data_IF_367721293813
#
_entry.id   IF_367721293813
#
_cell.length_a   1.000
_cell.length_b   1.000
_cell.length_c   1.000
_cell.angle_alpha   90.00
_cell.angle_beta   90.00
_cell.angle_gamma   90.00
#
_symmetry.space_group_name_H-M   'P 1'
#
loop_
_entity.id
_entity.type
_entity.pdbx_description
1 polymer ?
#
# COMPACT_ATOMS: atom_id res chain seq x y z
N UNK A 1 0.96 -13.13 0.35
CA UNK A 1 0.86 -11.39 -0.07
C UNK A 1 -0.46 -10.43 0.16
N UNK A 2 0.04 -9.30 -0.05
CA UNK A 2 -0.84 -8.40 0.24
C UNK A 2 -0.17 -7.31 -0.79
N UNK A 3 -1.11 -6.71 -1.03
CA UNK A 3 -0.80 -5.73 -2.78
C UNK A 3 -1.86 -4.68 -2.15
N UNK A 4 -0.97 -3.48 -1.59
CA UNK A 4 -1.68 -1.98 -1.42
C UNK A 4 -1.49 -1.18 -2.56
N UNK A 5 -2.32 -0.95 -3.36
CA UNK A 5 -2.16 0.20 -4.62
C UNK A 5 -2.86 1.84 -3.91
N UNK A 6 -2.48 3.02 -4.14
CA UNK A 6 -2.30 4.27 -4.53
C UNK A 6 -2.88 4.37 -5.25
N UNK A 7 -3.58 5.63 -5.55
CA UNK A 7 -3.69 6.34 -6.73
C UNK A 7 -4.30 7.42 -6.45
N UNK A 8 -3.22 9.13 -7.17
CA UNK A 8 -4.20 10.12 -7.30
C UNK A 8 -3.39 10.87 -8.35
N UNK A 9 -4.01 12.13 -8.15
CA UNK A 9 -4.16 12.97 -9.77
C UNK A 9 -2.60 13.79 -9.42
N UNK A 10 -2.93 14.10 -8.03
CA UNK A 10 -1.26 14.94 -7.57
C UNK A 10 -0.15 14.05 -7.88
N UNK A 11 1.17 14.16 -8.12
CA UNK A 11 2.28 13.44 -8.16
C UNK A 11 2.70 13.30 -6.83
N UNK A 12 3.05 14.42 -6.37
CA UNK A 12 4.11 14.71 -5.23
C UNK A 12 2.93 14.22 -3.68
N UNK A 13 2.11 14.18 -4.08
CA UNK A 13 1.28 14.20 -2.13
C UNK A 13 0.82 12.52 -2.19
N UNK A 14 0.52 12.13 -3.57
CA UNK A 14 0.08 10.48 -3.66
C UNK A 14 1.62 9.73 -3.35
N UNK A 15 2.65 10.16 -3.95
CA UNK A 15 3.85 9.63 -3.64
C UNK A 15 4.09 9.46 -2.24
N UNK A 16 4.32 11.11 -1.28
CA UNK A 16 3.86 11.48 -0.34
C UNK A 16 3.16 10.45 1.09
N UNK A 17 2.23 10.19 0.51
CA UNK A 17 0.91 9.38 1.15
C UNK A 17 1.76 8.03 1.28
N UNK A 18 2.29 7.33 -0.31
CA UNK A 18 2.54 5.85 -0.20
C UNK A 18 3.94 6.01 0.61
N UNK A 19 4.93 6.88 1.29
CA UNK A 19 6.19 6.88 1.62
C UNK A 19 5.16 6.85 3.21
N UNK A 20 4.63 7.49 3.49
CA UNK A 20 3.95 7.67 4.93
C UNK A 20 3.27 6.36 5.20
N UNK A 21 2.60 5.85 4.44
CA UNK A 21 1.80 4.47 4.57
C UNK A 21 2.73 3.79 4.97
N UNK A 22 4.10 3.16 3.97
CA UNK A 22 4.86 2.63 4.08
C UNK A 22 5.62 2.46 5.47
N UNK A 23 6.35 3.33 6.03
CA UNK A 23 6.64 4.02 7.01
C UNK A 23 5.62 3.38 8.81
N UNK A 24 4.69 3.56 8.29
CA UNK A 24 3.28 3.51 9.31
C UNK A 24 3.31 1.60 9.69
N UNK A 25 3.03 1.16 7.95
CA UNK A 25 3.22 -0.05 8.41
C UNK A 25 4.09 -1.71 8.31
N UNK A 26 5.43 -0.51 8.26
CA UNK A 26 6.72 -1.31 8.26
C UNK A 26 6.50 -2.33 9.99
N UNK A 27 6.68 -1.53 11.03
CA UNK A 27 6.28 -2.16 12.15
C UNK A 27 5.74 -3.08 12.58
N UNK A 28 4.43 -3.08 12.19
CA UNK A 28 3.43 -4.71 11.97
C UNK A 28 4.20 -5.24 10.67
N UNK A 29 5.05 -5.37 10.08
CA UNK A 29 5.24 -6.27 9.31
C UNK A 29 6.63 -7.15 10.28
N UNK A 30 7.64 -6.02 10.82
CA UNK A 30 8.62 -6.49 11.64
C UNK A 30 8.28 -7.19 12.39
N UNK A 31 7.00 -7.18 13.19
CA UNK A 31 6.49 -7.84 14.45
C UNK A 31 5.90 -9.60 14.17
N UNK A 32 5.97 -9.77 13.05
CA UNK A 32 5.52 -10.67 12.58
C UNK A 32 6.19 -11.73 11.64
N UNK A 33 7.87 -11.11 11.41
CA UNK A 33 8.40 -11.15 10.24
C UNK A 33 7.71 -11.39 8.74
N UNK A 34 7.24 -10.40 8.15
CA UNK A 34 6.67 -9.88 7.25
C UNK A 34 7.32 -8.78 6.63
N UNK A 35 7.72 -8.99 5.19
CA UNK A 35 8.83 -8.32 4.28
C UNK A 35 7.76 -7.06 3.84
N UNK A 36 8.36 -5.96 3.67
CA UNK A 36 7.57 -4.95 2.94
C UNK A 36 8.48 -4.34 1.86
N UNK A 37 7.93 -4.14 0.36
CA UNK A 37 8.53 -3.66 -0.63
C UNK A 37 8.10 -2.56 -0.77
N UNK A 38 8.28 -1.33 -1.11
CA UNK A 38 8.28 -0.12 -1.64
C UNK A 38 8.48 0.53 -0.63
N UNK A 39 7.33 1.96 -0.98
CA UNK A 39 7.13 2.45 -2.12
C UNK A 39 7.04 2.09 -3.19
N UNK A 40 6.95 1.49 -4.65
CA UNK A 40 7.32 2.14 -5.89
C UNK A 40 5.97 2.28 -7.09
N UNK A 41 6.38 2.83 -7.86
CA UNK A 41 5.26 3.40 -9.04
C UNK A 41 4.97 2.07 -9.21
N UNK A 42 3.47 1.60 -9.66
CA UNK A 42 3.03 0.63 -10.55
C UNK A 42 3.40 0.20 -11.68
N UNK A 43 3.61 -0.76 -11.97
CA UNK A 43 4.02 -0.62 -13.44
C UNK A 43 3.41 0.03 -14.69
N UNK A 44 2.08 -0.03 -14.29
CA UNK A 44 1.47 1.49 -15.23
C UNK A 44 2.02 2.48 -14.34
N UNK A 45 3.05 3.65 -13.98
CA UNK A 45 2.55 4.08 -13.32
C UNK A 45 1.44 5.54 -12.88
N UNK A 46 1.14 5.57 -14.28
CA UNK A 46 0.04 6.85 -14.57
C UNK A 46 -1.29 6.25 -15.72
N UNK A 47 -2.33 5.76 -14.98
CA UNK A 47 -3.73 5.94 -16.13
C UNK A 47 -4.58 6.97 -15.87
N UNK A 48 -4.91 7.46 -17.38
CA UNK A 48 -5.63 8.53 -17.84
C UNK A 48 -5.09 10.09 -16.14
N UNK A 49 -5.74 10.42 -15.46
CA UNK A 49 -4.99 11.49 -14.68
C UNK A 49 -4.35 10.89 -13.70
N UNK A 50 -4.17 9.67 -13.04
CA UNK A 50 -4.13 9.22 -11.96
C UNK A 50 -2.50 8.57 -11.74
N UNK A 51 -1.54 8.98 -10.95
CA UNK A 51 -0.84 8.40 -10.62
C UNK A 51 -0.84 7.13 -9.85
N UNK A 52 0.45 6.24 -10.16
CA UNK A 52 -0.26 4.71 -9.36
C UNK A 52 0.62 4.83 -8.72
N UNK A 53 0.86 4.50 -7.42
CA UNK A 53 2.15 3.23 -6.55
C UNK A 53 1.44 2.34 -5.76
N UNK A 54 2.40 1.05 -5.55
CA UNK A 54 2.47 0.28 -4.93
C UNK A 54 3.10 0.19 -3.36
N UNK A 55 2.82 -0.88 -2.77
CA UNK A 55 3.42 -1.65 -1.82
C UNK A 55 2.86 -3.03 -1.42
N UNK A 56 3.57 -3.79 -1.56
CA UNK A 56 3.99 -4.96 -1.31
C UNK A 56 4.07 -5.46 -0.03
N UNK A 57 3.87 -6.49 0.52
CA UNK A 57 4.16 -7.20 1.71
C UNK A 57 3.52 -8.87 1.62
N UNK A 58 4.38 -9.45 2.14
CA UNK A 58 4.87 -10.65 2.34
C UNK A 58 5.24 -10.88 2.94
N UNK A 59 4.72 -12.69 3.51
CA UNK A 59 5.39 -13.37 4.66
C UNK A 59 4.44 -14.62 4.93
N UNK A 60 4.56 -15.53 5.56
CA UNK A 60 4.55 -16.91 5.81
C UNK A 60 2.67 -17.18 5.33
N UNK A 61 3.03 -18.16 4.78
CA UNK A 61 1.46 -18.87 4.51
C UNK A 61 0.53 -19.08 5.89
N UNK A 62 -1.20 -18.74 5.77
CA UNK A 62 -1.75 -19.50 6.87
C UNK A 62 -1.64 -18.52 8.78
N UNK A 63 -0.60 -17.41 8.41
CA UNK A 63 -0.79 -16.06 9.05
C UNK A 63 -1.40 -15.10 9.16
N UNK A 64 -2.15 -14.39 9.77
CA UNK A 64 -2.53 -13.24 9.53
C UNK A 64 -2.02 -11.92 8.97
N UNK A 65 -2.31 -11.64 8.18
CA UNK A 65 -1.46 -10.38 7.37
C UNK A 65 -1.58 -8.98 8.62
N UNK A 66 0.11 -8.48 8.43
CA UNK A 66 -0.21 -7.49 10.03
C UNK A 66 -0.60 -6.36 8.92
N UNK A 67 -2.00 -5.88 8.95
CA UNK A 67 -2.72 -5.02 8.84
C UNK A 67 -3.15 -4.43 9.62
N UNK A 68 -3.13 -3.27 10.34
CA UNK A 68 -4.18 -2.28 11.06
C UNK A 68 -5.73 -2.65 10.98
N UNK A 69 -6.72 -1.98 11.97
CA UNK A 69 -7.88 -1.85 11.47
C UNK A 69 -7.74 -0.90 10.41
N UNK A 70 -8.83 -1.16 9.09
CA UNK A 70 -9.32 -0.30 7.89
C UNK A 70 -9.88 0.66 8.38
N UNK A 71 -10.39 0.71 9.01
CA UNK A 71 -11.00 2.40 9.89
C UNK A 71 -9.62 3.61 10.00
N UNK A 72 -8.46 2.98 10.42
CA UNK A 72 -7.38 3.52 11.08
C UNK A 72 -6.51 3.86 9.74
N UNK A 73 -6.23 3.09 8.46
CA UNK A 73 -5.74 2.81 7.70
C UNK A 73 -6.30 4.35 6.45
N UNK A 74 -7.49 4.20 6.87
CA UNK A 74 -8.27 5.01 5.59
C UNK A 74 -8.25 6.64 6.58
N UNK A 75 -7.87 6.68 7.45
CA UNK A 75 -7.38 8.11 8.32
C UNK A 75 -6.21 8.56 7.46
N UNK A 76 -5.46 8.03 7.45
CA UNK A 76 -4.24 8.34 6.91
C UNK A 76 -4.44 8.35 5.72
N UNK A 77 -5.68 8.44 4.58
CA UNK A 77 -5.65 8.17 3.37
C UNK A 77 -6.46 9.97 3.15
N UNK A 78 -6.01 10.85 2.45
CA UNK A 78 -6.63 11.99 1.68
C UNK A 78 -7.85 11.80 1.33
N UNK A 79 -9.09 12.19 1.09
CA UNK A 79 -10.10 12.63 -0.16
C UNK A 79 -9.92 12.60 -1.53
N UNK A 80 -8.22 12.91 -1.80
CA UNK A 80 -8.39 12.60 -3.05
C UNK A 80 -7.40 12.01 -3.83
N UNK A 81 -6.97 10.59 -2.65
CA UNK A 81 -6.15 9.74 -2.76
C UNK A 81 -6.59 8.30 -2.56
N UNK A 82 -6.87 7.49 -3.44
CA UNK A 82 -7.72 5.84 -2.98
C UNK A 82 -6.88 5.46 -2.76
N UNK A 83 -7.22 4.51 -1.82
CA UNK A 83 -6.44 3.07 -1.78
C UNK A 83 -6.99 1.71 -1.53
N UNK A 84 -6.69 0.92 -2.16
CA UNK A 84 -6.91 -0.42 -2.62
C UNK A 84 -6.06 -1.36 -2.06
N UNK A 85 -6.89 -2.52 -1.57
CA UNK A 85 -5.94 -3.82 -0.25
C UNK A 85 -6.66 -4.69 -1.97
N UNK A 86 -5.38 -5.37 -2.17
CA UNK A 86 -5.69 -6.84 -2.56
C UNK A 86 -4.91 -8.03 -2.24
N UNK A 87 -5.69 -8.78 -1.70
CA UNK A 87 -5.06 -10.12 -0.77
C UNK A 87 -5.04 -11.28 -1.43
N UNK A 88 -3.22 -11.70 -1.48
CA UNK A 88 -3.65 -12.54 -2.61
C UNK A 88 -3.69 -12.30 -4.28
N UNK A 89 -3.68 -11.91 -4.72
CA UNK A 89 -3.74 -10.85 -5.90
C UNK A 89 -3.17 -12.46 -6.67
N UNK A 90 -4.00 -12.43 -8.02
CA UNK A 90 -3.45 -13.18 -8.94
C UNK A 90 -2.31 -12.83 -9.70
N UNK A 91 -2.55 -11.57 -10.28
CA UNK A 91 -1.07 -10.70 -11.02
C UNK A 91 -0.95 -9.52 -10.34
N UNK A 92 0.34 -9.55 -10.16
CA UNK A 92 0.68 -8.33 -9.41
C UNK A 92 1.51 -6.97 -10.06
#
# INVERSE_FOLDING_TARGET
ICLLKLSGENYELTESIAINLAKYLLSFCEKKNWKLIGPAPSLIAKVGKKFRWQILIHGPEGTKIPLPDRSILWKLIPKNVFLTIDVNPAEL
#
